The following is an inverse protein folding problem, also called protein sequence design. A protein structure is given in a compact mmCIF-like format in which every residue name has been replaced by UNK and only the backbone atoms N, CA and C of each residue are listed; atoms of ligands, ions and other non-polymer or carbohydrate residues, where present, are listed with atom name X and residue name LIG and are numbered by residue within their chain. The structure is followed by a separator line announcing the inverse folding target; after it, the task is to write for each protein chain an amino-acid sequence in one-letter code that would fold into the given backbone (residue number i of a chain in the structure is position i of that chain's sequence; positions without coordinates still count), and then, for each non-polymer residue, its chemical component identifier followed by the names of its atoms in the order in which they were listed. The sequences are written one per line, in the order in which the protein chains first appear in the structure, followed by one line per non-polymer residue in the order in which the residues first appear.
data_IF_907058416801
#
_entry.id   IF_907058416801
#
_cell.length_a   1.000
_cell.length_b   1.000
_cell.length_c   1.000
_cell.angle_alpha   90.00
_cell.angle_beta   90.00
_cell.angle_gamma   90.00
#
_symmetry.space_group_name_H-M   'P 1'
#
loop_
_entity.id
_entity.type
_entity.pdbx_description
1 polymer ?
#
# COMPACT_ATOMS: atom_id res chain seq x y z
N UNK A 1 3.69 -2.61 -15.04
CA UNK A 1 2.74 -2.52 -15.89
C UNK A 1 2.13 -2.31 -14.51
N UNK A 2 1.03 -1.74 -14.49
CA UNK A 2 -0.46 -1.98 -13.29
C UNK A 2 -1.53 -2.76 -14.00
N UNK A 3 -2.81 -3.43 -13.37
CA UNK A 3 -3.35 -4.30 -13.86
C UNK A 3 -4.36 -4.27 -12.96
N UNK A 4 -6.25 -4.17 -13.40
CA UNK A 4 -6.69 -4.46 -12.20
C UNK A 4 -6.39 -5.89 -11.50
N UNK A 5 -6.55 -6.87 -12.40
CA UNK A 5 -6.16 -7.99 -11.73
C UNK A 5 -5.06 -8.45 -10.89
N UNK A 6 -4.56 -7.44 -11.23
CA UNK A 6 -2.55 -7.52 -10.34
C UNK A 6 -2.78 -7.29 -9.08
N UNK A 7 -3.29 -5.74 -9.30
CA UNK A 7 -3.73 -4.97 -7.57
C UNK A 7 -4.58 -6.22 -6.97
N UNK A 8 -5.32 -6.27 -7.38
CA UNK A 8 -6.64 -7.41 -6.41
C UNK A 8 -6.50 -8.73 -6.13
N UNK A 9 -5.24 -9.19 -7.32
CA UNK A 9 -5.68 -10.53 -7.13
C UNK A 9 -5.72 -11.62 -5.66
N UNK A 10 -4.76 -10.65 -4.41
CA UNK A 10 -4.76 -11.00 -3.35
C UNK A 10 -5.49 -10.65 -2.20
N UNK A 11 -6.23 -9.70 -2.63
CA UNK A 11 -7.16 -8.90 -1.61
C UNK A 11 -8.29 -10.06 -1.01
N UNK A 12 -8.84 -9.91 0.36
CA UNK A 12 -9.45 -10.61 1.18
C UNK A 12 -10.48 -10.13 0.29
N UNK A 13 -11.53 -11.31 0.25
CA UNK A 13 -12.55 -11.54 -0.71
C UNK A 13 -13.65 -10.78 -0.03
N UNK A 14 -13.64 -10.53 0.80
CA UNK A 14 -14.62 -9.01 1.85
C UNK A 14 -14.42 -7.89 1.12
N UNK A 15 -13.55 -7.31 0.61
CA UNK A 15 -13.31 -5.90 -0.06
C UNK A 15 -13.80 -6.50 -1.82
N UNK A 16 -14.03 -7.39 -2.06
CA UNK A 16 -14.31 -7.38 -3.84
C UNK A 16 -15.55 -6.62 -3.95
N UNK A 17 -16.54 -6.41 -2.91
CA UNK A 17 -17.77 -5.73 -3.68
C UNK A 17 -17.18 -4.10 -3.33
N UNK A 18 -16.53 -3.53 -2.73
CA UNK A 18 -15.62 -2.31 -2.46
C UNK A 18 -15.06 -2.00 -4.17
N UNK A 19 -14.31 -3.25 -4.36
CA UNK A 19 -13.54 -2.84 -5.78
C UNK A 19 -14.70 -2.90 -6.89
N UNK A 20 -15.13 -3.90 -6.89
CA UNK A 20 -16.71 -3.78 -8.05
C UNK A 20 -17.47 -2.71 -8.21
N UNK A 21 -17.39 -1.96 -6.77
CA UNK A 21 -18.37 -0.71 -6.63
C UNK A 21 -17.68 0.31 -7.52
N UNK A 22 -16.35 0.67 -7.26
CA UNK A 22 -15.00 1.94 -7.30
C UNK A 22 -14.41 1.19 -8.58
N UNK A 23 -14.63 -0.05 -9.60
CA UNK A 23 -13.80 -0.04 -10.65
C UNK A 23 -13.41 0.97 -11.84
N UNK A 24 -14.14 1.71 -12.09
CA UNK A 24 -13.76 2.78 -13.14
C UNK A 24 -12.97 3.38 -13.14
N UNK A 25 -12.92 4.16 -11.52
CA UNK A 25 -12.39 5.13 -10.81
C UNK A 25 -11.54 4.65 -10.70
N UNK A 26 -11.12 2.86 -10.26
CA UNK A 26 -9.48 2.37 -10.31
C UNK A 26 -8.67 2.33 -11.84
N UNK A 27 -10.02 2.32 -12.98
CA UNK A 27 -9.01 1.90 -14.19
C UNK A 27 -8.58 3.32 -14.76
N UNK A 28 -9.27 4.72 -14.07
CA UNK A 28 -8.72 5.65 -14.29
C UNK A 28 -7.42 5.76 -13.94
N UNK A 29 -7.42 5.40 -12.33
CA UNK A 29 -6.00 5.71 -12.05
C UNK A 29 -5.06 4.59 -12.80
N UNK A 30 -5.30 3.10 -12.93
CA UNK A 30 -4.52 2.45 -13.54
C UNK A 30 -3.83 2.91 -14.61
N UNK A 31 -4.34 3.33 -15.23
CA UNK A 31 -3.86 4.25 -16.61
C UNK A 31 -3.31 5.70 -16.58
N UNK A 32 -3.73 5.93 -15.26
CA UNK A 32 -2.62 7.48 -15.35
C UNK A 32 -1.37 6.87 -14.72
N UNK A 33 -1.00 5.88 -13.62
CA UNK A 33 -0.07 5.26 -13.26
C UNK A 33 0.74 4.76 -14.47
N UNK A 34 0.13 3.68 -15.37
CA UNK A 34 1.01 3.08 -16.62
C UNK A 34 1.14 4.42 -17.28
N UNK A 35 1.24 5.44 -17.52
CA UNK A 35 1.15 6.64 -18.24
C UNK A 35 2.16 7.61 -18.04
N UNK A 36 2.58 7.43 -16.52
CA UNK A 36 3.80 7.55 -15.41
C UNK A 36 5.09 7.09 -16.42
N UNK A 37 6.13 8.55 -16.28
CA UNK A 37 7.63 8.28 -16.80
C UNK A 37 8.50 8.14 -15.66
N UNK A 38 7.95 7.92 -14.17
CA UNK A 38 9.00 8.05 -13.11
C UNK A 38 8.54 6.44 -12.44
N UNK A 39 9.18 5.88 -11.69
CA UNK A 39 9.36 4.78 -10.83
C UNK A 39 7.92 4.80 -10.17
N UNK A 40 7.24 4.26 -10.12
CA UNK A 40 6.17 4.18 -9.02
C UNK A 40 6.20 3.39 -7.60
N UNK A 41 6.35 3.20 -6.53
CA UNK A 41 6.30 2.89 -5.46
C UNK A 41 4.81 2.93 -4.92
N UNK A 42 4.71 1.83 -4.00
CA UNK A 42 4.98 0.08 -3.98
C UNK A 42 4.92 -0.72 -5.25
N UNK A 43 5.51 -1.65 -5.54
CA UNK A 43 5.31 -2.41 -6.59
C UNK A 43 3.91 -2.81 -7.11
N UNK A 44 3.05 -3.06 -7.79
CA UNK A 44 1.55 -2.94 -8.09
C UNK A 44 1.22 -4.36 -7.39
N UNK A 45 1.72 -4.91 -7.29
CA UNK A 45 1.57 -6.28 -6.27
C UNK A 45 1.38 -6.13 -4.80
N UNK A 46 1.67 -5.02 -4.36
CA UNK A 46 2.06 -4.55 -3.02
C UNK A 46 0.96 -2.77 -2.39
N UNK A 47 0.55 -2.32 -3.61
CA UNK A 47 -0.51 -1.45 -3.54
C UNK A 47 -1.48 -1.51 -2.80
N UNK A 48 -2.22 -2.74 -2.27
CA UNK A 48 -3.43 -3.31 -1.77
C UNK A 48 -2.56 -4.03 -0.47
N UNK A 49 -1.81 -4.10 -0.05
CA UNK A 49 -1.14 -5.64 0.29
C UNK A 49 -1.65 -5.51 2.07
N UNK A 50 -2.25 -4.34 2.33
CA UNK A 50 -3.23 -4.24 3.71
C UNK A 50 -4.34 -4.90 3.57
N UNK A 51 -4.68 -4.70 2.60
CA UNK A 51 -6.37 -5.28 2.26
C UNK A 51 -6.35 -6.70 2.12
N UNK A 52 -5.14 -7.20 1.55
CA UNK A 52 -4.89 -8.84 1.79
C UNK A 52 -5.09 -9.48 3.14
N UNK A 53 -4.56 -8.76 3.96
CA UNK A 53 -4.29 -9.16 5.97
C UNK A 53 -5.55 -9.31 6.55
N UNK A 54 -6.99 -8.30 6.36
CA UNK A 54 -7.86 -7.83 7.11
C UNK A 54 -8.97 -8.12 6.56
N UNK A 55 -9.82 -8.74 6.86
CA UNK A 55 -10.92 -8.51 6.24
C UNK A 55 -11.94 -6.98 6.77
N UNK A 56 -12.51 -6.02 5.93
CA UNK A 56 -12.88 -5.05 6.67
C UNK A 56 -13.77 -5.11 8.14
N UNK A 57 -14.60 -6.31 8.19
CA UNK A 57 -15.46 -6.93 9.19
C UNK A 57 -14.65 -6.39 10.72
N UNK A 58 -13.13 -7.34 10.49
CA UNK A 58 -12.23 -7.37 11.42
C UNK A 58 -11.23 -6.61 11.76
N UNK A 59 -11.49 -4.87 11.10
CA UNK A 59 -10.53 -4.02 11.05
C UNK A 59 -11.02 -3.36 12.77
N UNK A 60 -10.50 -3.25 13.59
CA UNK A 60 -10.63 -2.48 14.51
C UNK A 60 -9.93 -0.98 14.65
N UNK A 61 -8.66 -0.82 13.49
CA UNK A 61 -8.08 0.00 13.50
C UNK A 61 -7.34 0.79 12.15
N UNK A 62 -7.64 1.93 11.60
CA UNK A 62 -7.07 2.11 10.51
C UNK A 62 -5.67 2.97 10.87
N UNK A 63 -4.93 2.85 10.02
CA UNK A 63 -3.36 3.38 10.22
C UNK A 63 -3.50 4.21 9.04
N UNK A 64 -3.28 5.69 8.89
CA UNK A 64 -3.40 6.04 7.45
C UNK A 64 -1.82 6.64 7.42
N UNK A 65 -0.84 6.44 6.31
CA UNK A 65 -0.37 7.05 5.88
C UNK A 65 -0.10 8.22 4.73
N UNK A 66 0.88 9.50 4.79
CA UNK A 66 1.22 10.28 3.45
C UNK A 66 1.46 9.56 2.34
N UNK A 67 2.88 9.16 2.00
CA UNK A 67 3.63 9.15 1.34
C UNK A 67 4.50 7.87 1.18
N UNK A 68 4.42 6.86 0.39
CA UNK A 68 5.31 5.69 0.53
C UNK A 68 6.56 5.94 0.36
N UNK A 69 7.41 5.46 1.11
CA UNK A 69 8.98 5.65 1.35
C UNK A 69 9.22 5.37 -0.19
N UNK A 70 10.59 6.09 -0.54
CA UNK A 70 10.99 6.61 -1.73
C UNK A 70 12.29 6.08 -1.87
N UNK A 71 13.04 5.39 -0.81
CA UNK A 71 14.59 4.59 -0.95
C UNK A 71 14.28 3.28 -1.28
N UNK A 72 15.58 3.05 -1.86
CA UNK A 72 15.74 1.64 -1.91
C UNK A 72 17.43 1.09 -1.20
N UNK A 73 17.52 0.44 -0.44
CA UNK A 73 18.51 -0.37 -0.12
C UNK A 73 18.69 -1.42 -0.55
N UNK A 74 19.75 -1.96 -0.97
CA UNK A 74 20.44 -3.09 -1.33
C UNK A 74 19.36 -3.77 -2.55
N UNK A 75 19.34 -3.00 -3.43
CA UNK A 75 18.20 -3.24 -4.53
C UNK A 75 16.74 -3.10 -4.13
N UNK A 76 16.24 -2.91 -3.23
CA UNK A 76 15.22 -3.32 -2.44
C UNK A 76 14.23 -2.08 -2.19
N UNK A 77 12.96 -2.19 -2.64
CA UNK A 77 12.37 -0.82 -2.44
C UNK A 77 11.78 -0.85 -0.90
N UNK A 78 11.92 0.27 0.08
CA UNK A 78 11.56 0.67 1.37
C UNK A 78 10.12 0.51 1.10
N UNK A 79 9.12 0.87 0.53
CA UNK A 79 7.74 0.99 0.34
C UNK A 79 7.58 -0.78 -0.28
N UNK A 80 6.67 -1.55 0.95
CA UNK A 80 6.39 -2.55 0.84
C UNK A 80 4.63 -2.72 0.89
N UNK A 81 4.15 -1.75 0.89
CA UNK A 81 2.25 -1.74 0.77
C UNK A 81 1.69 -1.57 2.42
N UNK A 82 2.29 -1.18 3.18
CA UNK A 82 2.48 -1.36 4.62
C UNK A 82 2.87 0.14 5.06
N UNK A 83 1.58 0.96 5.50
CA UNK A 83 2.18 1.86 6.37
C UNK A 83 3.09 1.92 7.36
N UNK A 84 4.42 2.93 7.40
CA UNK A 84 5.28 2.83 8.73
C UNK A 84 6.17 1.55 8.51
N UNK A 85 6.07 0.24 7.41
CA UNK A 85 6.43 -0.96 7.71
C UNK A 85 7.58 -0.21 6.66
N UNK A 86 9.00 -1.31 6.67
CA UNK A 86 9.52 -1.67 5.96
C UNK A 86 10.05 -3.45 5.62
N UNK A 87 10.45 -4.09 4.77
CA UNK A 87 10.87 -5.33 4.47
C UNK A 87 12.06 -5.72 5.55
N UNK A 88 11.92 -6.71 6.22
CA UNK A 88 12.19 -7.08 6.85
C UNK A 88 14.31 -7.39 6.55
N UNK A 89 14.71 -7.29 5.63
CA UNK A 89 16.25 -7.10 5.21
C UNK A 89 16.38 -5.93 5.18
N UNK A 90 15.47 -4.78 5.89
CA UNK A 90 16.22 -3.17 5.55
C UNK A 90 16.64 -3.14 7.51
N UNK A 91 17.34 -3.16 7.62
CA UNK A 91 18.69 -2.98 8.84
C UNK A 91 17.27 -1.33 9.74
N UNK A 92 17.90 -0.96 8.90
CA UNK A 92 17.70 0.79 9.13
C UNK A 92 16.09 1.33 8.60
N UNK A 93 15.36 0.97 10.19
CA UNK A 93 14.08 1.69 10.15
C UNK A 93 13.92 3.48 9.53
N UNK A 94 13.73 3.79 8.87
CA UNK A 94 13.57 4.70 8.00
C UNK A 94 13.63 6.43 9.05
N UNK A 95 14.49 7.42 9.57
CA UNK A 95 14.50 8.15 10.51
C UNK A 95 13.35 9.05 10.42
N UNK A 96 12.56 9.20 11.44
CA UNK A 96 11.68 9.77 12.14
C UNK A 96 11.07 10.83 11.55
N UNK A 97 11.94 11.59 10.20
CA UNK A 97 11.93 12.99 9.76
C UNK A 97 11.01 12.78 8.45
N UNK A 98 11.00 11.73 7.67
CA UNK A 98 10.12 12.10 6.71
C UNK A 98 8.88 12.61 7.47
N UNK A 99 7.85 13.47 6.58
CA UNK A 99 6.98 14.26 7.43
C UNK A 99 6.38 12.98 7.57
N UNK A 100 5.74 12.57 8.67
CA UNK A 100 5.08 11.05 8.96
C UNK A 100 4.39 11.60 10.59
N UNK A 101 3.54 12.01 10.40
CA UNK A 101 2.38 12.52 11.56
C UNK A 101 2.17 11.19 12.36
N UNK A 102 2.38 11.35 13.82
CA UNK A 102 2.39 10.19 15.26
C UNK A 102 1.06 9.33 15.63
N UNK A 103 1.04 8.11 15.79
CA UNK A 103 0.23 7.44 17.06
C UNK A 103 -0.96 8.13 17.83
N UNK A 104 -1.81 7.24 18.18
CA UNK A 104 -1.32 6.17 19.49
C UNK A 104 -2.73 4.75 19.23
N UNK A 105 -2.23 4.30 20.33
CA UNK A 105 -2.76 3.11 20.51
C UNK A 105 -4.31 2.74 21.88
N UNK A 106 -5.48 2.37 21.24
CA UNK A 106 -6.01 1.80 22.54
C UNK A 106 -6.64 -0.10 22.47
N UNK A 107 -6.15 -1.00 22.90
CA UNK A 107 -6.44 -2.15 23.10
C UNK A 107 -7.68 -1.86 24.58
N UNK A 108 -8.57 -2.39 23.91
CA UNK A 108 -9.74 -2.77 25.06
C UNK A 108 -10.15 -4.34 24.52
#
# INVERSE_FOLDING_TARGET
MFSYDILIKDVNEEWLPFFEKTKDELYLIINELNSSKTTIYPESSNIFRSLKYFSPKDIKLVILGQDPYINIENNIPQACGLAFSVPECHKKIPPKNIKSTILYFKLY
#
